data_IF_895044332771
#
_entry.id   IF_895044332771
#
_cell.length_a   1.000
_cell.length_b   1.000
_cell.length_c   1.000
_cell.angle_alpha   90.00
_cell.angle_beta   90.00
_cell.angle_gamma   90.00
#
_symmetry.space_group_name_H-M   'P 1'
#
loop_
_entity.id
_entity.type
_entity.pdbx_description
1 polymer ?
#
# COMPACT_ATOMS: atom_id res chain seq x y z
N UNK A 1 1.18 -28.81 -15.09
CA UNK A 1 -0.27 -28.02 -14.73
C UNK A 1 -0.64 -27.51 -13.44
N UNK A 2 -1.31 -28.81 -12.60
CA UNK A 2 -1.84 -28.11 -11.17
C UNK A 2 -0.83 -27.34 -10.74
N UNK A 3 0.58 -27.48 -10.10
CA UNK A 3 1.64 -27.29 -9.64
C UNK A 3 1.65 -25.71 -10.33
N UNK A 4 1.64 -25.63 -11.89
CA UNK A 4 1.64 -24.49 -12.51
C UNK A 4 0.57 -23.11 -11.70
N UNK A 5 -0.73 -23.43 -11.80
CA UNK A 5 -1.97 -22.54 -11.06
C UNK A 5 -1.30 -22.44 -9.62
N UNK A 6 -1.41 -23.61 -8.86
CA UNK A 6 -0.71 -23.17 -7.34
C UNK A 6 0.50 -22.33 -7.38
N UNK A 7 1.39 -22.43 -7.61
CA UNK A 7 2.35 -21.46 -7.88
C UNK A 7 2.34 -19.77 -8.29
N UNK A 8 0.93 -19.84 -8.85
CA UNK A 8 0.83 -18.51 -10.21
C UNK A 8 -0.48 -18.03 -9.19
N UNK A 9 -1.05 -18.65 -7.96
CA UNK A 9 -2.06 -18.10 -7.55
C UNK A 9 -1.48 -17.95 -6.01
N UNK A 10 -0.24 -18.80 -5.71
CA UNK A 10 0.62 -17.99 -4.44
C UNK A 10 1.60 -16.90 -4.81
N UNK A 11 2.26 -16.64 -5.99
CA UNK A 11 2.39 -15.70 -6.83
C UNK A 11 1.89 -14.38 -6.96
N UNK A 12 0.43 -14.18 -7.44
CA UNK A 12 -0.34 -13.34 -7.40
C UNK A 12 -0.69 -12.43 -6.16
N UNK A 13 -0.85 -12.65 -4.41
CA UNK A 13 -0.42 -11.99 -3.85
C UNK A 13 1.01 -10.87 -3.01
N UNK A 14 1.58 -12.52 -3.67
CA UNK A 14 3.26 -11.53 -3.42
C UNK A 14 3.31 -10.25 -4.55
N UNK A 15 2.90 -10.39 -5.21
CA UNK A 15 3.17 -9.35 -6.42
C UNK A 15 2.38 -8.16 -5.97
N UNK A 16 0.75 -8.16 -5.36
CA UNK A 16 0.71 -7.43 -5.45
C UNK A 16 0.75 -5.99 -4.49
N UNK A 17 1.39 -6.83 -2.76
CA UNK A 17 1.92 -6.52 -1.81
C UNK A 17 3.00 -5.60 -2.61
N UNK A 18 4.06 -6.40 -2.85
CA UNK A 18 5.62 -5.45 -3.27
C UNK A 18 4.96 -4.05 -4.68
N UNK A 19 4.32 -4.87 -5.00
CA UNK A 19 3.60 -3.70 -6.43
C UNK A 19 2.84 -2.37 -6.00
N UNK A 20 1.96 -2.38 -4.99
CA UNK A 20 1.62 -1.50 -4.29
C UNK A 20 2.59 -0.78 -3.52
N UNK A 21 3.62 -1.54 -2.69
CA UNK A 21 4.75 -0.70 -1.82
C UNK A 21 5.21 0.23 -2.56
N UNK A 22 5.44 -0.50 -4.00
CA UNK A 22 6.43 0.43 -5.14
C UNK A 22 5.79 1.58 -5.76
N UNK A 23 4.78 2.10 -5.17
CA UNK A 23 3.53 2.88 -5.85
C UNK A 23 4.07 4.19 -5.12
N UNK A 24 5.12 5.17 -5.84
CA UNK A 24 5.28 6.77 -5.41
C UNK A 24 3.91 7.47 -4.42
N UNK A 25 4.96 7.70 -3.04
CA UNK A 25 3.89 8.08 -2.29
C UNK A 25 3.01 9.61 -2.55
N UNK A 26 3.95 10.44 -3.46
CA UNK A 26 3.82 11.52 -4.25
C UNK A 26 3.62 12.93 -2.77
N UNK A 27 3.79 12.48 -1.66
CA UNK A 27 4.01 13.52 -0.32
C UNK A 27 5.72 13.97 0.17
N UNK A 28 5.88 14.53 0.75
CA UNK A 28 7.32 14.92 1.57
C UNK A 28 7.33 14.23 2.76
N UNK A 29 8.27 13.16 2.90
CA UNK A 29 8.47 12.64 4.20
C UNK A 29 9.53 13.58 5.05
N UNK A 30 10.14 14.04 3.85
CA UNK A 30 12.02 14.52 4.87
C UNK A 30 11.11 15.96 5.49
N UNK A 31 11.79 16.15 6.73
CA UNK A 31 11.99 17.16 7.55
C UNK A 31 10.19 17.59 8.04
N UNK A 32 9.70 16.37 8.18
CA UNK A 32 8.08 16.06 8.41
C UNK A 32 8.21 15.17 9.67
N UNK A 33 7.25 15.50 10.86
CA UNK A 33 6.82 14.46 11.96
C UNK A 33 5.30 14.51 12.42
N UNK A 34 5.47 13.60 12.89
CA UNK A 34 3.59 13.68 13.81
C UNK A 34 4.02 13.81 15.09
N UNK A 35 3.71 14.67 15.55
CA UNK A 35 2.91 15.26 17.03
C UNK A 35 1.58 14.91 17.45
N UNK A 36 1.73 13.58 18.22
CA UNK A 36 0.59 12.88 18.87
C UNK A 36 0.54 13.28 20.20
N UNK A 37 -0.40 13.63 20.62
CA UNK A 37 -1.16 14.16 22.05
C UNK A 37 -2.16 13.04 22.25
N UNK A 38 -2.06 11.73 23.34
CA UNK A 38 -2.74 11.00 23.80
C UNK A 38 -3.34 11.23 25.36
N UNK A 39 -4.85 11.33 25.08
CA UNK A 39 -5.41 11.68 26.48
C UNK A 39 -6.41 10.50 26.74
N UNK A 40 -6.74 11.11 28.18
CA UNK A 40 -8.16 10.24 28.27
C UNK A 40 -9.47 11.06 27.70
N UNK A 41 -10.18 10.64 26.61
CA UNK A 41 -11.35 11.31 25.87
C UNK A 41 -12.33 11.25 26.88
N UNK A 42 -12.88 9.96 27.77
CA UNK A 42 -14.17 10.04 28.46
C UNK A 42 -13.93 11.04 29.49
N UNK A 43 -13.10 12.04 29.67
CA UNK A 43 -13.31 12.94 30.83
C UNK A 43 -13.84 14.23 30.03
N UNK A 44 -13.34 14.77 28.11
CA UNK A 44 -13.66 15.54 27.88
C UNK A 44 -15.06 15.60 27.04
N UNK A 45 -15.71 14.31 27.26
CA UNK A 45 -17.37 14.50 26.77
C UNK A 45 -18.01 15.30 27.90
N UNK A 46 -17.61 14.75 28.94
CA UNK A 46 -18.32 15.34 29.80
C UNK A 46 -18.58 16.75 30.22
N UNK A 47 -18.26 17.59 29.70
CA UNK A 47 -18.83 19.28 29.21
C UNK A 47 -18.32 19.70 28.47
N UNK A 48 -19.48 19.36 27.44
CA UNK A 48 -18.90 19.84 25.84
C UNK A 48 -18.68 21.66 25.57
N UNK A 49 -18.85 22.32 26.42
CA UNK A 49 -18.94 23.98 25.48
C UNK A 49 -17.78 24.91 26.40
N UNK A 50 -17.24 24.07 27.95
CA UNK A 50 -16.45 24.58 28.72
C UNK A 50 -15.26 23.59 29.51
N UNK A 51 -14.53 22.32 28.14
CA UNK A 51 -14.38 21.61 29.05
C UNK A 51 -12.67 21.89 28.96
N UNK A 52 -12.22 22.22 30.36
CA UNK A 52 -10.60 22.41 30.65
C UNK A 52 -9.61 21.43 29.91
N UNK A 53 -9.58 20.18 29.22
CA UNK A 53 -8.77 19.95 28.42
C UNK A 53 -9.01 20.06 26.94
N UNK A 54 -10.04 20.87 26.64
CA UNK A 54 -10.18 21.61 25.58
C UNK A 54 -9.15 22.68 25.43
N UNK A 55 -9.39 23.41 26.52
CA UNK A 55 -8.34 24.75 26.48
C UNK A 55 -6.69 24.42 26.46
N UNK A 56 -6.64 23.07 27.49
CA UNK A 56 -5.25 22.86 27.82
C UNK A 56 -4.69 22.02 26.17
N UNK A 57 -5.49 21.75 25.71
CA UNK A 57 -5.21 20.96 24.44
C UNK A 57 -4.97 21.94 23.20
N UNK A 58 -6.10 23.26 23.13
CA UNK A 58 -5.20 24.29 22.39
C UNK A 58 -3.70 25.28 22.63
N UNK A 59 -4.28 25.39 24.28
CA UNK A 59 -2.88 26.03 24.13
C UNK A 59 -1.43 25.29 24.51
N UNK A 60 -1.68 23.29 24.29
CA UNK A 60 -0.55 22.98 23.89
C UNK A 60 -0.30 22.74 22.40
N UNK A 61 -0.74 22.70 21.91
CA UNK A 61 -1.04 22.96 20.29
C UNK A 61 -0.42 24.37 19.57
N UNK A 62 -1.16 25.71 20.01
CA UNK A 62 -0.39 26.41 19.96
C UNK A 62 1.40 26.81 20.38
N UNK A 63 1.73 26.06 21.26
CA UNK A 63 2.76 26.33 21.88
C UNK A 63 3.71 25.59 21.01
N UNK A 64 3.27 24.09 20.59
CA UNK A 64 3.93 23.87 19.57
C UNK A 64 4.07 24.66 18.28
N UNK A 65 3.22 24.81 17.76
CA UNK A 65 3.22 25.55 16.68
C UNK A 65 3.95 26.93 16.98
N UNK A 66 4.29 27.20 18.28
CA UNK A 66 5.02 28.74 18.43
C UNK A 66 6.73 28.47 18.46
N UNK A 67 7.22 27.24 18.39
CA UNK A 67 8.21 26.46 18.16
C UNK A 67 9.26 27.35 17.52
N UNK A 68 10.77 27.74 17.26
CA UNK A 68 11.44 28.40 16.29
C UNK A 68 11.65 27.26 15.72
N UNK A 69 11.97 25.90 15.69
CA UNK A 69 12.22 24.74 14.93
C UNK A 69 10.89 24.66 13.81
N UNK A 70 9.49 24.76 14.53
CA UNK A 70 8.58 24.51 13.33
C UNK A 70 8.32 25.71 11.79
N UNK A 71 8.58 25.32 10.76
CA UNK A 71 8.26 25.85 9.68
C UNK A 71 6.61 25.77 9.06
N UNK A 72 5.91 24.68 9.84
CA UNK A 72 4.62 24.74 9.81
C UNK A 72 4.08 23.67 9.92
N UNK A 73 2.69 23.54 10.62
CA UNK A 73 1.83 22.48 10.84
C UNK A 73 0.63 22.38 10.64
N UNK A 74 0.30 21.39 10.55
CA UNK A 74 -1.61 20.91 10.19
C UNK A 74 -2.37 20.06 11.36
N UNK A 75 -3.36 20.11 11.43
CA UNK A 75 -3.97 19.39 12.39
C UNK A 75 -4.78 18.36 11.99
N UNK A 76 -5.05 17.17 11.96
CA UNK A 76 -5.70 16.18 11.16
C UNK A 76 -6.98 15.79 11.69
N UNK A 77 -7.62 15.88 11.04
CA UNK A 77 -9.24 15.37 11.86
C UNK A 77 -9.19 13.99 12.12
N UNK A 78 -9.44 13.73 13.43
CA UNK A 78 -9.06 12.68 13.95
C UNK A 78 -9.64 11.17 13.52
N UNK A 79 -10.53 10.94 12.90
CA UNK A 79 -10.89 9.67 12.65
C UNK A 79 -10.47 9.70 10.46
N UNK A 80 -10.21 10.44 10.36
CA UNK A 80 -10.57 11.14 8.39
C UNK A 80 -9.68 11.44 8.35
N UNK A 81 -8.00 12.20 8.76
CA UNK A 81 -6.97 12.61 8.56
C UNK A 81 -6.26 11.27 7.37
N UNK A 82 -5.19 11.86 6.67
CA UNK A 82 -3.79 11.45 6.53
C UNK A 82 -3.35 11.09 7.85
N UNK A 83 -2.94 10.32 8.10
CA UNK A 83 -2.22 8.86 8.65
C UNK A 83 -3.01 9.60 10.12
N UNK A 84 -4.14 9.35 10.27
CA UNK A 84 -4.63 8.92 11.74
C UNK A 84 -5.71 8.41 11.73
N UNK A 85 -6.24 7.60 10.70
CA UNK A 85 -7.24 6.64 10.82
C UNK A 85 -7.52 5.37 10.55
N UNK A 86 -8.19 4.90 11.61
CA UNK A 86 -8.80 3.01 11.77
C UNK A 86 -10.24 3.71 10.57
N UNK A 87 -10.71 4.50 10.62
CA UNK A 87 -11.89 4.82 9.63
C UNK A 87 -11.40 5.95 8.19
N UNK A 88 -11.82 5.35 7.22
CA UNK A 88 -11.44 6.11 5.91
C UNK A 88 -13.21 6.85 5.49
N UNK A 89 -13.73 8.10 5.93
CA UNK A 89 -14.98 8.59 5.67
C UNK A 89 -15.09 8.21 4.13
N UNK A 90 -15.92 7.43 3.48
CA UNK A 90 -16.79 7.46 2.37
C UNK A 90 -17.74 8.53 2.05
N UNK A 91 -17.32 8.94 1.16
CA UNK A 91 -18.71 9.93 0.76
C UNK A 91 -18.62 9.69 -0.78
N UNK A 92 -19.84 10.32 -1.38
CA UNK A 92 -20.74 9.49 -2.45
C UNK A 92 -20.35 10.99 -3.17
N UNK A 93 -19.51 11.46 -4.48
CA UNK A 93 -19.52 12.29 -5.27
C UNK A 93 -20.45 11.94 -6.38
N UNK A 94 -21.69 13.05 -6.93
CA UNK A 94 -22.46 12.83 -8.06
C UNK A 94 -21.87 13.66 -9.28
N UNK A 95 -21.71 13.32 -10.61
CA UNK A 95 -21.25 14.14 -11.49
C UNK A 95 -22.41 14.46 -12.36
N UNK A 96 -23.31 13.73 -12.07
CA UNK A 96 -24.65 14.16 -12.47
C UNK A 96 -25.69 14.16 -12.05
N UNK A 97 -26.24 14.96 -11.38
CA UNK A 97 -27.53 15.29 -10.35
C UNK A 97 -28.54 14.51 -10.77
N UNK A 98 -28.93 14.52 -12.06
CA UNK A 98 -29.76 13.83 -12.59
C UNK A 98 -30.09 12.64 -12.61
N UNK A 99 -28.82 11.75 -13.05
CA UNK A 99 -28.33 10.40 -13.07
C UNK A 99 -28.01 9.80 -11.83
N UNK A 100 -28.82 8.80 -10.97
CA UNK A 100 -28.34 8.38 -10.06
C UNK A 100 -27.18 7.26 -10.43
N UNK A 101 -26.87 7.11 -11.76
CA UNK A 101 -25.82 5.88 -11.88
C UNK A 101 -24.37 7.04 -12.25
N UNK A 102 -24.24 8.06 -11.54
CA UNK A 102 -23.12 9.13 -12.57
C UNK A 102 -22.52 8.92 -10.84
N UNK A 103 -22.25 7.92 -9.48
CA UNK A 103 -21.81 8.28 -8.35
C UNK A 103 -20.33 6.95 -8.40
N UNK A 104 -19.85 8.43 -7.90
CA UNK A 104 -17.80 7.70 -7.41
C UNK A 104 -18.36 7.82 -5.75
N UNK A 105 -17.68 6.81 -5.56
CA UNK A 105 -16.91 6.94 -4.08
C UNK A 105 -15.99 7.10 -3.70
N UNK A 106 -15.48 8.55 -3.16
CA UNK A 106 -14.24 9.04 -2.85
C UNK A 106 -13.80 9.31 -1.30
N UNK A 107 -12.28 8.93 -0.98
CA UNK A 107 -12.34 9.06 0.30
C UNK A 107 -12.35 10.47 0.79
N UNK A 108 -13.11 10.78 1.66
CA UNK A 108 -12.78 12.31 2.70
C UNK A 108 -11.69 12.32 3.09
N UNK A 109 -10.85 13.29 3.10
CA UNK A 109 -9.85 13.69 3.69
C UNK A 109 -10.04 15.31 4.49
N UNK A 110 -10.40 15.09 6.35
CA UNK A 110 -10.85 16.14 6.85
C UNK A 110 -9.70 17.03 7.80
N UNK A 111 -9.28 17.85 7.16
CA UNK A 111 -8.48 18.92 8.02
C UNK A 111 -9.12 20.56 8.73
N UNK A 112 -8.56 20.69 10.16
CA UNK A 112 -8.59 21.40 11.09
C UNK A 112 -8.36 22.82 10.24
N UNK A 113 -9.26 24.01 9.29
CA UNK A 113 -8.77 25.17 9.24
C UNK A 113 -8.14 25.80 10.43
N UNK A 114 -7.11 26.48 10.60
CA UNK A 114 -6.32 26.70 11.97
C UNK A 114 -6.27 28.61 10.93
N UNK A 115 -6.82 28.64 10.22
CA UNK A 115 -6.74 30.53 9.45
C UNK A 115 -5.41 30.38 8.79
N UNK A 116 -4.43 29.13 8.39
CA UNK A 116 -2.79 29.73 7.77
C UNK A 116 -3.20 28.57 6.31
N UNK A 117 -2.74 29.48 5.55
CA UNK A 117 -2.67 28.49 4.18
C UNK A 117 -1.62 27.10 3.49
N UNK A 118 -1.04 26.89 4.86
CA UNK A 118 0.20 26.25 4.66
C UNK A 118 0.49 24.39 4.28
N UNK A 119 -1.18 23.64 4.42
CA UNK A 119 -1.29 22.84 4.22
C UNK A 119 -0.95 21.79 2.86
N UNK A 120 -1.12 22.39 1.82
CA UNK A 120 -0.05 21.77 0.93
C UNK A 120 1.12 21.43 1.10
N UNK A 121 1.44 22.55 1.28
CA UNK A 121 3.06 23.27 1.90
C UNK A 121 3.97 22.58 2.58
N UNK A 122 2.98 21.51 4.17
CA UNK A 122 3.24 20.80 4.87
C UNK A 122 3.56 19.65 4.49
N UNK A 123 2.53 19.02 3.67
CA UNK A 123 2.89 17.49 2.91
C UNK A 123 3.54 17.83 1.96
N UNK A 124 3.66 18.76 1.20
CA UNK A 124 4.33 19.13 -0.33
C UNK A 124 3.04 17.85 -1.62
N UNK A 125 1.96 18.20 -1.21
CA UNK A 125 1.35 17.55 -2.25
C UNK A 125 1.16 19.21 -3.39
N UNK A 126 1.10 18.44 -4.63
CA UNK A 126 1.38 19.27 -6.02
C UNK A 126 0.14 19.35 -6.42
N UNK A 127 -0.32 20.34 -7.34
CA UNK A 127 -1.31 20.38 -8.32
C UNK A 127 -1.28 19.54 -9.18
N UNK A 128 -2.40 19.05 -9.48
CA UNK A 128 -2.52 18.05 -10.76
C UNK A 128 -1.74 18.53 -12.10
N UNK A 129 -2.09 19.78 -12.59
CA UNK A 129 -2.02 20.47 -13.99
C UNK A 129 -0.45 21.46 -13.95
N UNK A 130 -0.02 21.78 -12.96
CA UNK A 130 1.06 22.73 -12.60
C UNK A 130 2.38 22.20 -12.29
N UNK A 131 2.28 21.07 -11.30
CA UNK A 131 3.10 20.32 -10.75
C UNK A 131 3.82 20.91 -9.73
N UNK A 132 3.31 22.39 -9.35
CA UNK A 132 3.95 22.84 -8.14
C UNK A 132 2.94 22.60 -6.88
N UNK A 133 3.43 23.30 -5.78
CA UNK A 133 3.15 22.93 -4.39
C UNK A 133 1.32 23.96 -5.01
N UNK A 134 0.61 22.99 -4.35
CA UNK A 134 -1.01 23.20 -4.07
C UNK A 134 -1.41 24.73 -3.48
N UNK A 135 -1.75 25.50 -3.48
CA UNK A 135 -2.11 26.50 -2.70
C UNK A 135 -3.79 26.91 -1.82
N UNK A 136 -3.80 27.00 -0.89
CA UNK A 136 -5.47 27.08 -0.22
C UNK A 136 -5.56 28.68 -0.72
N UNK A 137 -6.49 29.03 -1.53
CA UNK A 137 -7.16 30.27 -1.55
C UNK A 137 -7.58 30.68 0.00
N UNK A 138 -7.24 32.43 -0.33
CA UNK A 138 -7.40 33.45 0.97
C UNK A 138 -9.16 33.30 1.35
N UNK A 139 -9.73 32.97 0.44
CA UNK A 139 -11.37 33.13 0.33
C UNK A 139 -11.91 32.05 0.56
N UNK A 140 -11.14 31.13 1.67
CA UNK A 140 -11.89 29.33 1.38
C UNK A 140 -13.46 29.69 2.32
N UNK A 141 -13.76 28.41 1.94
CA UNK A 141 -15.33 28.75 2.67
C UNK A 141 -15.52 27.53 3.15
N UNK A 142 -15.10 27.15 4.16
CA UNK A 142 -14.84 26.20 5.51
C UNK A 142 -15.93 24.84 4.97
N UNK A 143 -16.10 23.76 4.90
CA UNK A 143 -17.23 23.01 4.87
C UNK A 143 -17.84 22.37 3.15
N UNK A 144 -17.46 23.95 2.32
CA UNK A 144 -18.35 23.75 1.42
C UNK A 144 -17.30 23.96 -0.02
N UNK A 145 -15.74 24.25 0.25
CA UNK A 145 -14.95 24.16 -0.61
C UNK A 145 -14.01 23.07 -0.14
N UNK A 146 -13.68 21.93 -1.43
CA UNK A 146 -13.03 20.84 -1.58
C UNK A 146 -12.08 21.26 -2.56
N UNK A 147 -10.70 20.34 -2.19
CA UNK A 147 -9.78 19.97 -3.07
C UNK A 147 -9.96 18.24 -3.54
N UNK A 148 -9.50 18.36 -4.87
CA UNK A 148 -9.44 16.31 -5.59
C UNK A 148 -8.59 16.01 -5.63
N UNK A 149 -8.72 14.86 -5.96
CA UNK A 149 -7.21 13.74 -6.33
C UNK A 149 -7.93 14.05 -7.70
N UNK A 150 -6.69 14.21 -8.58
CA UNK A 150 -6.65 14.08 -9.84
C UNK A 150 -7.08 12.33 -10.72
N UNK A 151 -7.06 11.33 -9.61
CA UNK A 151 -7.95 10.22 -10.30
C UNK A 151 -9.60 10.23 -9.59
N UNK A 152 -10.27 11.15 -8.67
CA UNK A 152 -11.29 11.84 -8.53
C UNK A 152 -12.01 12.96 -10.07
N UNK A 153 -11.28 13.66 -10.08
CA UNK A 153 -11.17 14.99 -10.99
C UNK A 153 -11.66 13.74 -12.52
N UNK A 154 -10.63 12.68 -12.91
CA UNK A 154 -10.77 12.48 -14.14
C UNK A 154 -12.09 11.64 -14.38
N UNK A 155 -12.63 10.79 -13.39
CA UNK A 155 -13.06 9.86 -13.23
C UNK A 155 -14.72 10.66 -13.37
N UNK A 156 -14.88 11.81 -12.71
CA UNK A 156 -15.75 12.65 -12.48
C UNK A 156 -16.52 13.52 -13.81
N UNK A 157 -15.03 14.17 -14.49
CA UNK A 157 -15.76 15.33 -15.45
C UNK A 157 -14.50 14.98 -16.66
N UNK A 158 -13.24 14.03 -16.57
CA UNK A 158 -12.65 13.39 -17.79
C UNK A 158 -11.81 14.48 -17.87
N UNK A 159 -11.69 15.37 -17.17
CA UNK A 159 -10.55 16.38 -17.09
C UNK A 159 -9.96 16.51 -15.79
N UNK A 160 -8.66 17.19 -16.02
CA UNK A 160 -8.60 17.80 -14.69
C UNK A 160 -8.81 19.42 -14.31
N UNK A 161 -9.19 20.05 -15.67
CA UNK A 161 -9.24 21.32 -15.72
C UNK A 161 -11.01 21.79 -14.98
N UNK A 162 -11.23 21.60 -13.88
CA UNK A 162 -12.36 21.86 -13.15
C UNK A 162 -11.95 22.65 -11.90
N UNK A 163 -11.45 23.65 -11.89
CA UNK A 163 -11.73 24.29 -10.94
C UNK A 163 -12.33 26.03 -10.93
N UNK A 164 -13.29 25.69 -9.83
CA UNK A 164 -14.51 26.58 -9.73
C UNK A 164 -16.19 25.87 -10.27
N UNK A 165 -15.96 24.41 -10.92
CA UNK A 165 -17.12 23.51 -10.87
C UNK A 165 -17.99 23.67 -9.71
N UNK A 166 -18.69 23.34 -9.84
CA UNK A 166 -19.96 23.15 -8.10
C UNK A 166 -19.78 21.64 -8.36
N UNK A 167 -20.27 20.84 -7.42
CA UNK A 167 -20.65 19.35 -6.88
C UNK A 167 -21.50 19.90 -5.98
N UNK A 168 -22.59 18.33 -6.11
CA UNK A 168 -23.67 18.26 -5.23
C UNK A 168 -23.56 16.62 -4.52
N UNK A 169 -23.71 16.85 -3.28
CA UNK A 169 -24.08 15.64 -2.78
C UNK A 169 -26.02 15.93 -2.34
N UNK A 170 -26.96 14.80 -2.17
CA UNK A 170 -28.21 14.96 -1.39
C UNK A 170 -28.18 16.08 -0.26
N UNK A 171 -26.90 16.63 0.43
CA UNK A 171 -27.21 17.22 1.79
C UNK A 171 -26.41 18.27 1.73
N UNK A 172 -25.64 18.75 0.72
CA UNK A 172 -24.40 19.47 0.37
C UNK A 172 -24.01 19.61 -0.61
N UNK A 173 -23.65 21.35 -1.41
CA UNK A 173 -23.19 21.71 -2.10
C UNK A 173 -21.88 22.46 -2.10
N UNK A 174 -20.72 21.43 -3.21
CA UNK A 174 -19.54 21.46 -2.73
C UNK A 174 -19.00 22.38 -3.95
N UNK A 175 -17.54 23.31 -4.25
CA UNK A 175 -16.93 24.09 -5.13
C UNK A 175 -15.61 23.90 -5.33
N UNK A 176 -15.06 23.50 -6.05
CA UNK A 176 -14.02 22.87 -6.72
C UNK A 176 -12.58 23.92 -6.33
N UNK A 177 -11.96 23.83 -5.64
CA UNK A 177 -11.13 25.12 -5.39
C UNK A 177 -9.53 24.53 -5.86
N UNK A 178 -9.26 23.25 -6.26
CA UNK A 178 -7.86 23.05 -7.00
C UNK A 178 -8.06 21.18 -7.17
N UNK A 179 -7.19 20.72 -7.72
CA UNK A 179 -6.99 19.26 -8.12
C UNK A 179 -5.83 19.02 -7.47
N UNK A 180 -5.44 18.00 -6.81
CA UNK A 180 -3.98 17.79 -5.99
C UNK A 180 -3.91 16.02 -7.00
N UNK A 181 -2.45 15.91 -6.91
CA UNK A 181 -2.01 14.56 -7.54
C UNK A 181 -2.46 13.99 -6.10
N UNK A 182 -2.71 12.45 -7.22
CA UNK A 182 -2.85 11.00 -6.27
C UNK A 182 -1.82 10.94 -5.30
N UNK A 183 -2.12 10.70 -4.35
CA UNK A 183 -1.25 10.13 -2.95
C UNK A 183 -1.21 9.11 -1.89
N UNK A 184 -0.33 8.42 -1.94
CA UNK A 184 -0.59 7.37 -1.28
C UNK A 184 -0.03 7.24 0.33
N UNK A 185 -1.79 7.16 0.66
CA UNK A 185 -1.47 7.77 2.41
C UNK A 185 -1.16 6.01 3.19
N UNK A 186 -1.29 5.26 3.05
CA UNK A 186 -0.85 3.81 3.57
C UNK A 186 -0.36 3.33 1.96
N UNK A 187 0.77 2.38 2.53
CA UNK A 187 1.96 1.61 1.54
C UNK A 187 1.27 0.53 1.09
N UNK A 188 0.40 0.17 1.54
CA UNK A 188 -0.15 -1.08 1.23
C UNK A 188 -1.66 -0.96 0.85
N UNK A 189 -2.23 0.10 0.41
CA UNK A 189 -3.05 0.60 -0.43
C UNK A 189 -2.84 1.64 -1.39
N UNK A 190 -3.12 1.07 -2.88
CA UNK A 190 -3.13 2.35 -3.96
C UNK A 190 -3.99 3.70 -3.72
N UNK A 191 -3.56 4.65 -4.04
CA UNK A 191 -3.89 6.12 -4.21
C UNK A 191 -5.39 5.64 -4.59
N UNK A 192 -6.71 5.99 -3.37
CA UNK A 192 -7.85 6.31 -3.61
C UNK A 192 -8.61 7.58 -4.41
N UNK A 193 -9.64 7.41 -5.16
CA UNK A 193 -10.35 8.79 -5.27
C UNK A 193 -10.12 9.21 -4.02
N UNK A 194 -10.24 10.52 -3.85
CA UNK A 194 -10.22 11.08 -2.84
C UNK A 194 -10.67 12.77 -2.88
N UNK A 195 -11.26 13.28 -2.07
CA UNK A 195 -11.28 14.88 -1.35
C UNK A 195 -10.59 15.18 -0.61
N UNK A 196 -10.12 16.15 -0.35
CA UNK A 196 -9.85 17.06 0.97
C UNK A 196 -10.48 18.11 1.81
N UNK A 197 -11.02 18.03 2.40
CA UNK A 197 -12.34 19.30 2.86
C UNK A 197 -11.64 20.14 4.08
N UNK A 198 -11.71 21.04 4.27
CA UNK A 198 -11.52 21.71 5.67
C UNK A 198 -12.58 22.03 6.32
N UNK A 199 -12.41 21.92 7.53
CA UNK A 199 -13.69 22.06 8.73
C UNK A 199 -12.83 23.34 10.13
N UNK A 200 -13.76 23.74 10.44
CA UNK A 200 -13.67 24.32 11.52
C UNK A 200 -13.40 23.59 12.99
N UNK A 201 -12.30 23.90 13.66
CA UNK A 201 -12.29 23.46 14.83
C UNK A 201 -13.51 23.31 15.66
N UNK A 202 -13.45 21.95 16.27
CA UNK A 202 -14.72 21.63 16.80
C UNK A 202 -14.09 20.57 18.28
N UNK A 203 -15.21 20.47 19.25
CA UNK A 203 -14.82 19.66 19.97
C UNK A 203 -14.97 18.02 19.28
N UNK A 204 -15.03 17.82 18.27
CA UNK A 204 -15.35 16.54 17.40
C UNK A 204 -14.16 16.21 16.71
N UNK A 205 -13.76 17.64 16.45
CA UNK A 205 -12.28 17.22 15.62
C UNK A 205 -11.21 17.33 16.56
N UNK A 206 -11.50 17.24 17.64
CA UNK A 206 -10.08 16.84 18.76
C UNK A 206 -10.28 15.89 19.51
N UNK A 207 -11.66 15.68 19.51
CA UNK A 207 -12.23 14.49 20.34
C UNK A 207 -11.89 12.80 19.81
N UNK A 208 -11.24 12.64 19.99
CA UNK A 208 -10.90 11.01 19.54
C UNK A 208 -9.68 11.02 20.47
N UNK A 209 -9.44 9.56 20.75
CA UNK A 209 -8.36 8.72 21.57
C UNK A 209 -6.97 9.52 21.06
N UNK A 210 -6.83 10.01 20.23
CA UNK A 210 -5.21 11.18 20.15
C UNK A 210 -5.35 11.80 18.81
N UNK A 211 -5.06 13.33 19.33
CA UNK A 211 -4.79 14.12 18.35
C UNK A 211 -3.10 14.33 17.52
N UNK A 212 -3.50 14.09 16.26
CA UNK A 212 -2.21 13.78 15.28
C UNK A 212 -2.31 14.79 14.70
N UNK A 213 -0.51 16.25 15.33
CA UNK A 213 -0.27 17.12 14.26
C UNK A 213 1.06 16.80 13.37
N UNK A 214 0.59 17.00 11.94
CA UNK A 214 1.44 16.99 11.29
C UNK A 214 2.97 18.68 11.54
N UNK A 215 3.50 18.24 11.50
CA UNK A 215 4.78 19.56 11.98
C UNK A 215 6.00 19.64 10.60
N UNK A 216 5.69 20.21 9.92
CA UNK A 216 6.77 20.53 8.79
C UNK A 216 8.24 21.04 9.17
N UNK A 217 9.39 20.68 9.83
CA UNK A 217 10.30 21.66 10.79
C UNK A 217 11.33 22.24 9.94
N UNK A 218 12.00 22.94 9.98
CA UNK A 218 12.80 23.85 9.38
C UNK A 218 14.51 23.13 9.32
N UNK A 219 14.91 23.11 7.76
CA UNK A 219 16.27 22.53 7.37
C UNK A 219 17.28 22.11 8.64
N UNK A 220 17.50 21.56 8.56
CA UNK A 220 18.27 20.79 10.01
C UNK A 220 18.42 20.84 11.17
N UNK A 221 16.54 20.69 11.24
CA UNK A 221 16.51 20.53 13.06
C UNK A 221 16.46 18.91 13.16
N UNK A 222 17.22 18.45 14.03
CA UNK A 222 16.97 17.07 14.72
C UNK A 222 15.81 16.95 14.96
N UNK A 223 15.23 15.77 14.81
CA UNK A 223 14.49 15.63 15.42
C UNK A 223 14.22 15.29 16.82
N UNK A 224 15.29 14.47 17.16
CA UNK A 224 15.51 14.33 18.66
C UNK A 224 15.80 15.78 19.63
N UNK A 225 16.32 16.88 19.14
CA UNK A 225 16.35 18.05 19.23
C UNK A 225 14.84 18.60 19.65
N UNK A 226 13.73 18.61 18.81
CA UNK A 226 12.54 18.86 18.45
C UNK A 226 11.83 18.28 19.13
N UNK A 227 11.79 16.71 19.68
CA UNK A 227 10.85 16.15 20.85
C UNK A 227 11.23 16.15 22.09
N UNK A 228 12.48 17.06 22.38
CA UNK A 228 12.52 17.28 23.61
C UNK A 228 12.15 18.61 24.14
N UNK A 229 12.72 19.53 22.92
CA UNK A 229 11.91 20.84 23.34
C UNK A 229 9.92 20.55 23.00
N UNK A 230 9.25 20.02 22.20
CA UNK A 230 8.14 19.63 22.40
C UNK A 230 7.66 18.72 23.75
N UNK A 231 8.08 18.06 24.69
CA UNK A 231 8.30 17.63 25.70
C UNK A 231 8.43 18.66 27.15
N UNK A 232 9.24 19.24 26.99
CA UNK A 232 9.27 20.17 27.53
C UNK A 232 8.39 21.90 27.63
N UNK A 233 7.66 22.26 26.16
CA UNK A 233 6.74 22.85 26.04
C UNK A 233 5.65 22.43 26.64
N UNK A 234 4.93 20.89 26.39
CA UNK A 234 4.03 20.27 26.95
C UNK A 234 4.11 20.51 28.49
N UNK A 235 4.94 19.92 29.08
CA UNK A 235 5.17 19.52 30.61
C UNK A 235 5.43 21.05 31.67
N UNK A 236 5.18 22.06 30.77
CA UNK A 236 5.48 23.42 31.32
C UNK A 236 3.86 24.18 31.54
N UNK A 237 3.12 23.43 30.53
CA UNK A 237 1.78 23.94 30.06
C UNK A 237 0.61 22.76 30.82
N UNK A 238 1.06 21.30 30.65
CA UNK A 238 0.60 20.42 31.73
C UNK A 238 0.70 20.03 32.60
N UNK A 239 0.94 20.62 34.17
CA UNK A 239 1.22 20.43 34.83
C UNK A 239 0.54 18.77 36.07
N UNK A 240 -0.37 18.38 35.01
CA UNK A 240 -1.29 17.13 35.77
C UNK A 240 -1.10 16.43 35.29
N UNK A 241 0.08 16.19 33.67
CA UNK A 241 0.25 15.02 33.14
C UNK A 241 -1.16 14.52 32.06
N UNK A 242 -2.11 15.37 32.00
CA UNK A 242 -3.26 14.91 31.44
C UNK A 242 -2.75 14.63 29.87
N UNK A 243 -2.13 15.04 29.52
CA UNK A 243 -1.67 14.48 28.04
C UNK A 243 -0.57 13.91 27.83
N UNK A 244 -0.37 12.75 27.41
CA UNK A 244 1.45 11.86 26.70
C UNK A 244 1.56 12.78 25.50
N UNK A 245 2.85 13.38 24.92
CA UNK A 245 3.09 13.56 23.94
C UNK A 245 4.29 12.69 23.31
N UNK A 246 4.03 11.88 21.99
CA UNK A 246 4.91 11.29 21.32
C UNK A 246 5.25 11.95 20.20
N UNK A 247 6.61 11.80 19.52
CA UNK A 247 7.09 12.80 18.36
C UNK A 247 7.82 11.49 17.36
N UNK A 248 6.56 11.42 16.44
CA UNK A 248 7.27 10.00 15.60
C UNK A 248 7.96 10.90 13.95
N UNK A 249 8.33 9.81 13.02
CA UNK A 249 8.55 10.32 12.03
C UNK A 249 6.81 9.79 11.13
N UNK A 250 6.95 10.33 10.11
CA UNK A 250 5.42 10.30 9.08
C UNK A 250 5.39 8.25 8.66
N UNK A 251 7.25 7.79 8.83
CA UNK A 251 7.20 6.10 8.45
C UNK A 251 6.72 5.13 9.93
N UNK A 252 7.38 6.08 11.24
CA UNK A 252 7.00 5.46 11.93
C UNK A 252 5.53 5.77 12.65
N UNK A 253 4.76 7.09 12.36
CA UNK A 253 3.26 6.65 12.15
C UNK A 253 2.69 5.87 11.57
N UNK A 254 3.26 5.32 10.07
CA UNK A 254 1.95 4.60 9.72
C UNK A 254 2.77 3.54 9.81
N UNK A 255 3.42 3.20 10.33
CA UNK A 255 3.96 1.69 10.89
C UNK A 255 2.55 1.35 12.10
N UNK A 256 2.94 2.19 13.04
CA UNK A 256 1.98 2.23 14.45
C UNK A 256 0.52 2.07 14.09
N UNK A 257 0.11 2.96 12.78
CA UNK A 257 -1.15 2.70 12.71
C UNK A 257 -1.44 1.56 11.71
N UNK A 258 -0.52 0.33 11.31
CA UNK A 258 -1.01 -0.29 10.52
C UNK A 258 -0.63 -1.57 11.61
N UNK A 259 0.19 -1.61 12.68
CA UNK A 259 0.22 -2.46 14.12
C UNK A 259 -0.75 -2.40 14.52
N UNK A 260 -1.75 -1.22 14.81
CA UNK A 260 -2.88 -1.17 15.19
C UNK A 260 -4.01 -1.97 14.67
N UNK A 261 -4.16 -1.53 13.66
CA UNK A 261 -4.99 -2.48 12.68
C UNK A 261 -5.03 -3.70 12.26
N UNK A 262 -3.91 -4.10 13.11
CA UNK A 262 -3.56 -5.84 12.90
C UNK A 262 -2.65 -5.85 11.39
N UNK A 263 -2.67 -5.09 10.53
CA UNK A 263 -2.04 -5.24 9.14
C UNK A 263 -1.04 -5.49 8.84
N UNK A 264 -0.44 -5.13 9.38
CA UNK A 264 1.04 -5.84 9.59
C UNK A 264 1.52 -7.39 9.60
N UNK A 265 -0.05 -7.85 10.72
CA UNK A 265 0.20 -9.21 11.11
C UNK A 265 -0.33 -9.93 10.35
N UNK A 266 -1.62 -9.26 9.14
CA UNK A 266 -2.27 -9.88 8.10
C UNK A 266 -1.02 -9.92 6.97
N UNK A 267 -0.21 -9.06 6.58
CA UNK A 267 0.29 -9.12 5.86
C UNK A 267 1.72 -9.96 5.90
N UNK A 268 2.04 -10.26 7.19
CA UNK A 268 3.55 -10.82 7.89
C UNK A 268 2.75 -12.29 7.12
N UNK A 269 1.29 -12.83 8.05
CA UNK A 269 1.13 -14.38 7.65
C UNK A 269 0.99 -14.51 6.52
N UNK A 270 0.54 -13.66 5.71
CA UNK A 270 0.27 -13.83 4.14
C UNK A 270 1.39 -14.59 3.12
N UNK A 271 2.34 -13.31 3.66
CA UNK A 271 3.72 -13.74 3.30
C UNK A 271 4.65 -15.30 3.49
N UNK A 272 4.41 -15.12 5.42
CA UNK A 272 5.44 -16.35 5.40
C UNK A 272 3.87 -17.67 5.10
N UNK A 273 2.76 -17.52 5.00
CA UNK A 273 2.21 -18.91 4.46
C UNK A 273 2.36 -19.33 2.89
N UNK A 274 2.44 -18.32 2.29
CA UNK A 274 2.89 -18.12 1.08
C UNK A 274 4.54 -18.66 0.45
N UNK A 275 5.01 -18.21 1.38
CA UNK A 275 6.51 -18.71 1.08
C UNK A 275 6.99 -20.25 1.79
N UNK A 276 6.08 -20.77 2.73
CA UNK A 276 6.59 -21.57 3.15
C UNK A 276 5.49 -22.94 2.08
N UNK A 277 4.41 -22.16 1.43
CA UNK A 277 3.66 -23.08 0.67
C UNK A 277 4.61 -23.14 -0.71
N UNK A 278 5.52 -22.57 -1.14
CA UNK A 278 6.34 -22.25 -2.51
C UNK A 278 7.61 -23.34 -2.08
N UNK A 279 7.89 -22.97 -0.36
CA UNK A 279 8.77 -24.13 -0.22
C UNK A 279 8.52 -25.49 -0.09
N UNK A 280 7.13 -25.80 -0.39
CA UNK A 280 6.75 -27.61 0.25
C UNK A 280 6.58 -27.85 -1.25
N UNK A 281 6.46 -26.77 -2.22
CA UNK A 281 6.04 -26.96 -3.75
C UNK A 281 7.31 -27.71 -4.35
N UNK A 282 8.32 -26.92 -4.08
CA UNK A 282 10.05 -26.88 -4.58
C UNK A 282 10.22 -28.10 -3.71
N UNK A 283 10.10 -28.47 -2.75
CA UNK A 283 10.69 -30.09 -2.17
C UNK A 283 9.95 -30.82 -2.73
N UNK A 284 8.76 -31.10 -3.04
CA UNK A 284 7.81 -32.08 -3.91
C UNK A 284 8.12 -31.96 -5.12
N UNK A 285 8.72 -30.95 -5.95
CA UNK A 285 9.22 -30.81 -6.90
C UNK A 285 10.43 -31.66 -7.21
N UNK A 286 11.40 -31.12 -6.37
CA UNK A 286 12.54 -32.22 -5.90
C UNK A 286 12.54 -33.33 -6.24
N UNK A 287 11.61 -33.96 -5.38
CA UNK A 287 11.63 -35.27 -5.00
C UNK A 287 11.29 -36.01 -6.32
N UNK A 288 10.20 -35.58 -7.03
CA UNK A 288 9.91 -36.39 -8.73
C UNK A 288 10.60 -36.14 -9.62
N UNK A 289 11.64 -35.26 -9.45
CA UNK A 289 12.28 -35.65 -10.43
C UNK A 289 13.89 -36.40 -10.15
N UNK A 290 14.09 -36.55 -8.98
CA UNK A 290 14.72 -37.35 -8.56
C UNK A 290 14.65 -38.69 -8.60
N UNK A 291 12.96 -39.00 -8.43
CA UNK A 291 12.63 -40.15 -8.34
C UNK A 291 12.40 -41.17 -10.49
N UNK A 292 12.09 -39.60 -11.15
CA UNK A 292 12.44 -39.36 -12.52
C UNK A 292 13.20 -39.54 -13.07
N UNK A 293 14.87 -39.55 -12.24
CA UNK A 293 15.99 -39.61 -13.24
C UNK A 293 16.69 -40.93 -12.46
N UNK A 294 16.11 -41.35 -11.14
CA UNK A 294 16.72 -42.68 -10.17
C UNK A 294 16.30 -43.64 -11.91
N UNK A 295 14.69 -43.45 -11.91
CA UNK A 295 14.62 -44.40 -13.11
C UNK A 295 15.21 -44.67 -14.47
N UNK A 296 15.80 -43.62 -14.65
CA UNK A 296 16.68 -43.15 -16.46
C UNK A 296 17.77 -43.19 -15.73
N UNK A 297 18.44 -44.23 -15.04
CA UNK A 297 19.99 -44.09 -14.26
C UNK A 297 20.05 -45.28 -15.44
N UNK A 298 19.69 -46.30 -16.51
CA UNK A 298 19.90 -47.55 -17.16
C UNK A 298 20.55 -46.50 -18.61
N UNK A 299 19.43 -46.04 -18.63
CA UNK A 299 19.78 -44.67 -20.09
C UNK A 299 20.82 -43.80 -20.48
N UNK A 300 21.05 -43.31 -19.07
CA UNK A 300 22.16 -42.73 -18.81
C UNK A 300 23.26 -43.76 -19.33
N UNK A 301 23.54 -44.58 -18.40
CA UNK A 301 24.76 -45.81 -18.46
C UNK A 301 24.49 -46.09 -20.24
N UNK A 302 23.56 -46.59 -20.57
CA UNK A 302 24.06 -46.72 -22.51
C UNK A 302 24.32 -45.76 -23.19
N UNK A 303 23.98 -43.99 -22.53
CA UNK A 303 24.24 -43.06 -23.46
C UNK A 303 25.95 -42.70 -23.01
N UNK A 304 26.18 -43.03 -21.90
CA UNK A 304 27.53 -42.69 -21.34
C UNK A 304 28.47 -43.89 -22.25
N UNK A 305 27.91 -45.55 -22.73
CA UNK A 305 28.55 -46.45 -23.34
C UNK A 305 29.07 -46.03 -24.47
N UNK A 306 27.62 -45.07 -25.06
CA UNK A 306 28.19 -44.84 -26.68
C UNK A 306 28.81 -43.70 -27.08
N UNK A 307 29.58 -43.20 -26.05
CA UNK A 307 30.41 -41.99 -25.56
C UNK A 307 30.18 -40.79 -25.72
N UNK A 308 28.65 -40.49 -25.29
CA UNK A 308 27.80 -39.23 -25.17
C UNK A 308 28.90 -38.51 -23.84
N UNK A 309 29.16 -37.42 -24.25
CA UNK A 309 29.61 -35.97 -23.35
C UNK A 309 28.47 -35.99 -21.99
N UNK A 310 29.21 -36.35 -20.49
CA UNK A 310 28.02 -35.58 -19.64
C UNK A 310 27.50 -34.29 -19.93
N UNK A 311 27.77 -33.26 -20.48
CA UNK A 311 27.34 -32.13 -20.64
C UNK A 311 26.59 -31.97 -21.54
N UNK A 312 26.55 -32.86 -22.65
CA UNK A 312 25.68 -33.28 -23.72
C UNK A 312 24.25 -34.26 -23.29
N UNK A 313 24.43 -35.09 -22.10
CA UNK A 313 23.36 -35.96 -21.66
C UNK A 313 22.50 -34.87 -20.83
N UNK A 314 23.12 -34.27 -19.91
CA UNK A 314 22.45 -32.97 -18.96
C UNK A 314 21.65 -32.20 -19.58
N UNK A 315 22.53 -31.67 -21.07
CA UNK A 315 21.45 -30.68 -21.64
C UNK A 315 20.15 -31.29 -21.98
N UNK A 316 20.37 -32.50 -22.88
CA UNK A 316 19.63 -33.07 -23.24
C UNK A 316 18.13 -33.23 -22.16
N UNK A 317 18.39 -33.83 -20.96
CA UNK A 317 17.43 -33.92 -19.82
C UNK A 317 16.83 -32.27 -19.40
N UNK A 318 17.55 -31.28 -19.60
CA UNK A 318 17.03 -30.17 -19.11
C UNK A 318 16.24 -29.64 -20.66
N UNK A 319 16.93 -30.11 -21.22
CA UNK A 319 15.47 -29.44 -22.58
C UNK A 319 14.87 -30.13 -22.39
N UNK A 320 14.57 -31.51 -22.44
CA UNK A 320 12.98 -32.33 -22.48
C UNK A 320 12.75 -31.42 -21.25
N UNK A 321 13.01 -31.23 -20.15
CA UNK A 321 12.24 -30.76 -18.97
C UNK A 321 11.64 -29.81 -19.13
N UNK A 322 12.38 -28.84 -19.97
CA UNK A 322 12.11 -27.50 -20.16
C UNK A 322 10.89 -27.35 -21.11
N UNK A 323 10.86 -28.15 -22.23
CA UNK A 323 9.31 -28.26 -23.26
C UNK A 323 8.66 -28.65 -22.33
N UNK A 324 8.40 -29.45 -21.89
CA UNK A 324 7.51 -30.36 -20.92
C UNK A 324 6.86 -29.37 -20.02
N UNK A 325 8.11 -28.65 -18.94
CA UNK A 325 7.45 -27.36 -18.20
C UNK A 325 6.38 -26.29 -19.17
N UNK A 326 6.86 -26.11 -20.28
CA UNK A 326 6.59 -24.67 -21.27
C UNK A 326 5.30 -25.52 -21.77
N UNK A 327 4.78 -26.61 -22.39
CA UNK A 327 3.40 -27.34 -22.69
C UNK A 327 2.88 -27.13 -21.24
N UNK A 328 3.26 -27.68 -20.48
CA UNK A 328 1.85 -28.04 -19.19
C UNK A 328 1.79 -26.67 -18.35
N UNK A 329 2.56 -25.57 -18.98
CA UNK A 329 2.27 -23.79 -18.11
C UNK A 329 1.41 -23.47 -18.94
N UNK A 330 1.54 -23.69 -20.45
CA UNK A 330 0.59 -23.43 -21.62
C UNK A 330 -0.87 -23.59 -21.57
N UNK A 331 -0.43 -24.84 -21.08
CA UNK A 331 -2.03 -25.39 -20.86
C UNK A 331 -2.56 -25.22 -19.59
N UNK A 332 -2.09 -24.61 -18.67
CA UNK A 332 -2.30 -24.13 -17.29
C UNK A 332 -3.55 -22.42 -17.41
N UNK A 333 -2.42 -22.10 -18.34
CA UNK A 333 -3.39 -20.51 -18.43
C UNK A 333 -4.46 -20.13 -18.15
N UNK A 334 -5.49 -20.95 -19.86
CA UNK A 334 -6.50 -20.82 -19.99
C UNK A 334 -7.22 -20.62 -18.44
N UNK A 335 -6.83 -22.11 -17.44
CA UNK A 335 -7.46 -22.16 -16.39
C UNK A 335 -7.03 -20.94 -15.45
N UNK A 336 -6.32 -20.31 -14.86
CA UNK A 336 -5.70 -18.98 -14.35
C UNK A 336 -6.59 -18.16 -15.20
N UNK A 337 -6.71 -17.75 -16.34
CA UNK A 337 -7.21 -16.85 -16.52
C UNK A 337 -8.76 -16.96 -16.54
N UNK A 338 -9.39 -17.90 -16.63
CA UNK A 338 -11.05 -18.23 -16.26
C UNK A 338 -11.19 -17.72 -14.91
N UNK A 339 -9.87 -18.52 -13.97
CA UNK A 339 -10.16 -18.22 -12.58
C UNK A 339 -10.01 -16.14 -12.19
N UNK A 340 -8.98 -15.81 -12.64
CA UNK A 340 -8.81 -14.41 -12.57
C UNK A 340 -10.33 -13.64 -13.34
N UNK A 341 -11.15 -13.99 -13.89
CA UNK A 341 -11.81 -13.24 -14.38
C UNK A 341 -13.15 -13.84 -13.80
N UNK A 342 -12.76 -14.75 -13.12
CA UNK A 342 -14.33 -15.07 -12.08
C UNK A 342 -13.98 -14.68 -10.87
N UNK A 343 -12.88 -14.56 -10.02
CA UNK A 343 -12.56 -14.24 -8.21
C UNK A 343 -11.95 -12.75 -8.56
N UNK A 344 -11.53 -12.43 -9.93
CA UNK A 344 -10.50 -11.26 -9.85
C UNK A 344 -9.21 -11.69 -8.98
N UNK A 345 -8.09 -10.91 -9.01
CA UNK A 345 -6.96 -10.78 -8.68
C UNK A 345 -6.72 -10.69 -6.92
N UNK A 346 -5.65 -11.30 -6.61
CA UNK A 346 -5.39 -11.05 -5.02
C UNK A 346 -5.69 -9.28 -4.69
N UNK A 347 -6.13 -9.14 -3.31
CA UNK A 347 -6.16 -7.96 -2.77
C UNK A 347 -4.90 -7.75 -1.82
N UNK A 348 -4.50 -6.72 -1.41
CA UNK A 348 -3.57 -6.46 -0.41
C UNK A 348 -4.03 -7.12 1.22
N UNK A 349 -5.31 -6.81 0.68
CA UNK A 349 -6.03 -7.13 2.81
C UNK A 349 -6.00 -6.93 3.51
N UNK A 350 -5.38 -5.56 4.02
CA UNK A 350 -5.14 -4.39 4.68
C UNK A 350 -5.77 -3.49 4.82
N UNK A 351 -7.02 -2.85 4.21
CA UNK A 351 -7.34 -1.69 3.85
C UNK A 351 -9.13 -2.53 4.29
N UNK A 352 -9.60 -1.44 5.55
CA UNK A 352 -11.06 -2.18 5.99
C UNK A 352 -12.28 -1.46 5.69
N UNK A 353 -11.72 -1.12 4.08
CA UNK A 353 -12.76 -0.26 2.97
C UNK A 353 -12.63 -1.27 1.87
N UNK A 354 -14.02 -1.33 1.86
CA UNK A 354 -14.04 -2.56 0.53
C UNK A 354 -14.24 -1.66 -0.84
N UNK A 355 -13.10 -2.29 -1.63
CA UNK A 355 -12.43 -1.73 -2.84
C UNK A 355 -13.47 -1.80 -3.65
N UNK A 356 -14.72 -2.88 -3.33
CA UNK A 356 -15.11 -2.68 -4.61
C UNK A 356 -16.27 -1.25 -4.63
N UNK A 357 -16.53 -1.15 -3.82
CA UNK A 357 -16.90 0.63 -4.07
C UNK A 357 -16.09 1.90 -4.40
N UNK A 358 -14.90 1.58 -4.56
CA UNK A 358 -14.12 2.51 -5.38
C UNK A 358 -13.44 2.09 -7.12
N UNK A 359 -13.19 2.83 -7.70
CA UNK A 359 -13.13 2.26 -9.23
C UNK A 359 -11.40 2.93 -8.89
N UNK A 360 -10.98 1.20 -9.31
CA UNK A 360 -9.60 1.13 -9.91
C UNK A 360 -8.99 2.32 -10.29
N UNK A 361 -8.08 2.84 -10.34
CA UNK A 361 -7.12 3.57 -11.40
C UNK A 361 -6.44 2.63 -12.23
N UNK A 362 -6.78 2.41 -13.60
CA UNK A 362 -5.73 1.65 -14.29
C UNK A 362 -4.47 1.91 -14.57
N UNK A 363 -3.87 3.19 -14.15
CA UNK A 363 -2.44 3.21 -14.44
C UNK A 363 -1.58 2.76 -13.60
N UNK A 364 -2.01 2.58 -12.18
CA UNK A 364 -1.51 1.71 -11.23
C UNK A 364 -1.17 0.69 -12.21
N UNK A 365 0.03 -0.58 -12.36
CA UNK A 365 -0.18 -2.03 -12.85
C UNK A 365 -0.47 -3.00 -12.22
N UNK A 366 -0.89 -3.06 -10.89
CA UNK A 366 -1.82 -3.41 -9.69
C UNK A 366 -2.79 -3.58 -10.62
N UNK A 367 -4.07 -2.37 -10.80
CA UNK A 367 -5.08 -2.61 -11.09
C UNK A 367 -4.95 -2.70 -12.79
N UNK A 368 -4.29 -2.77 -13.19
CA UNK A 368 -4.49 -2.74 -15.23
C UNK A 368 -4.09 -4.61 -15.11
N UNK A 369 -5.00 -4.87 -15.43
CA UNK A 369 -5.59 -6.49 -15.72
C UNK A 369 -4.74 -7.12 -16.81
N UNK A 370 -4.05 -6.67 -18.19
CA UNK A 370 -3.05 -7.35 -18.78
C UNK A 370 -1.65 -7.21 -18.66
N UNK A 371 -1.45 -5.87 -17.57
CA UNK A 371 -0.30 -5.84 -16.95
C UNK A 371 0.22 -6.65 -15.75
N UNK A 372 -1.03 -6.88 -14.56
CA UNK A 372 -0.65 -7.29 -13.85
C UNK A 372 -0.87 -9.16 -13.97
N UNK A 373 -1.82 -9.75 -14.72
CA UNK A 373 -1.63 -10.60 -15.44
C UNK A 373 -0.35 -11.13 -16.12
N UNK A 374 0.14 -10.56 -17.07
CA UNK A 374 1.35 -10.53 -17.70
C UNK A 374 2.69 -10.75 -16.58
N UNK A 375 2.87 -9.65 -15.73
CA UNK A 375 4.06 -9.69 -14.56
C UNK A 375 3.86 -11.31 -13.89
N UNK A 376 2.65 -11.86 -13.31
CA UNK A 376 2.14 -12.84 -12.50
C UNK A 376 2.62 -13.58 -13.13
N UNK A 377 2.04 -14.06 -14.21
CA UNK A 377 2.58 -15.14 -15.23
C UNK A 377 4.38 -15.07 -15.78
N UNK A 378 4.59 -14.42 -16.15
CA UNK A 378 6.00 -14.14 -16.46
C UNK A 378 6.52 -14.57 -15.04
N UNK A 379 6.49 -13.86 -13.69
CA UNK A 379 7.06 -14.43 -12.77
C UNK A 379 7.27 -15.64 -12.21
N UNK A 380 5.92 -16.41 -11.98
CA UNK A 380 5.66 -17.54 -11.86
C UNK A 380 6.41 -18.67 -12.99
N UNK A 381 6.35 -17.89 -14.64
CA UNK A 381 7.39 -19.44 -15.52
C UNK A 381 8.60 -18.89 -14.99
N UNK A 382 9.26 -17.86 -14.91
CA UNK A 382 10.64 -17.72 -14.18
C UNK A 382 10.59 -18.78 -12.54
N UNK A 383 10.33 -18.23 -12.15
CA UNK A 383 10.19 -19.20 -10.69
C UNK A 383 10.20 -20.90 -11.17
N UNK A 384 9.70 -21.57 -11.81
CA UNK A 384 9.02 -22.57 -12.46
C UNK A 384 10.17 -23.02 -13.32
N UNK A 385 10.61 -22.12 -14.18
CA UNK A 385 12.09 -22.62 -14.80
C UNK A 385 13.55 -22.86 -14.10
N UNK A 386 13.19 -21.91 -12.96
CA UNK A 386 14.68 -22.17 -12.18
C UNK A 386 14.35 -23.45 -11.21
N UNK A 387 13.27 -23.61 -10.74
CA UNK A 387 12.86 -25.11 -9.93
C UNK A 387 12.89 -26.24 -10.99
N UNK A 388 13.15 -26.15 -12.21
CA UNK A 388 12.96 -27.18 -13.27
C UNK A 388 14.56 -27.44 -13.90
N UNK A 389 14.99 -26.61 -13.69
CA UNK A 389 16.50 -26.49 -14.02
C UNK A 389 17.14 -27.36 -12.99
N UNK A 390 17.11 -26.52 -11.99
CA UNK A 390 17.96 -26.72 -10.71
C UNK A 390 17.51 -28.68 -10.32
N UNK A 391 16.32 -28.74 -10.59
CA UNK A 391 15.44 -29.84 -10.41
C UNK A 391 16.16 -30.85 -10.84
N UNK A 392 16.08 -30.79 -12.19
CA UNK A 392 16.57 -31.52 -13.03
C UNK A 392 18.02 -31.93 -13.08
N UNK A 393 18.90 -30.96 -12.99
CA UNK A 393 20.58 -30.68 -13.21
C UNK A 393 21.20 -31.48 -12.32
N UNK A 394 20.42 -31.31 -10.63
CA UNK A 394 21.21 -32.13 -9.41
C UNK A 394 20.93 -33.33 -9.77
N UNK A 395 20.33 -34.25 -9.80
CA UNK A 395 19.94 -35.54 -10.32
C UNK A 395 20.74 -36.49 -11.60
N UNK A 396 20.47 -35.86 -12.20
CA UNK A 396 21.24 -36.11 -13.92
C UNK A 396 22.83 -36.39 -13.40
N UNK A 397 23.21 -34.80 -13.30
CA UNK A 397 24.62 -34.53 -12.96
C UNK A 397 25.02 -36.06 -12.30
N UNK A 398 24.48 -35.86 -11.01
CA UNK A 398 24.61 -36.97 -10.23
C UNK A 398 24.92 -38.73 -11.40
N UNK A 399 23.89 -38.87 -11.58
CA UNK A 399 23.59 -39.98 -12.74
C UNK A 399 24.91 -39.80 -13.61
N UNK A 400 25.28 -39.17 -14.27
CA UNK A 400 26.37 -39.12 -15.00
C UNK A 400 27.76 -39.57 -14.85
N UNK A 401 27.76 -39.49 -13.04
CA UNK A 401 29.19 -39.58 -12.39
C UNK A 401 29.49 -41.08 -12.08
N UNK A 402 27.91 -41.95 -12.61
CA UNK A 402 28.56 -43.33 -11.90
C UNK A 402 28.86 -44.05 -12.81
N UNK A 403 29.67 -45.17 -13.05
CA UNK A 403 30.70 -45.60 -13.80
C UNK A 403 29.36 -46.75 -14.48
N UNK A 404 29.55 -46.26 -15.81
CA UNK A 404 28.66 -47.27 -16.88
C UNK A 404 28.77 -48.62 -16.56
N UNK A 405 29.35 -49.29 -16.36
CA UNK A 405 29.42 -50.48 -15.79
C UNK A 405 28.52 -51.17 -14.23
N UNK A 406 28.45 -49.72 -13.90
CA UNK A 406 27.61 -50.18 -12.24
C UNK A 406 26.27 -49.65 -12.71
N UNK A 407 26.13 -49.08 -13.63
CA UNK A 407 24.78 -48.78 -14.29
C UNK A 407 23.97 -49.67 -14.97
N UNK A 408 24.62 -50.73 -15.47
CA UNK A 408 23.99 -51.57 -15.96
C UNK A 408 24.16 -52.52 -15.36
N UNK A 409 24.62 -52.94 -14.05
CA UNK A 409 24.25 -53.84 -13.24
C UNK A 409 23.26 -54.23 -11.78
N UNK A 410 22.79 -53.06 -11.80
CA UNK A 410 21.83 -52.77 -10.54
C UNK A 410 20.26 -53.58 -11.39
N UNK A 411 20.08 -53.85 -12.67
CA UNK A 411 19.35 -54.71 -12.91
C UNK A 411 19.50 -56.48 -12.40
#
# INVERSE_FOLDING_TARGET
MLTSIFIWMISDPIYVIFATKAIPNNYEKRDRCCVKLDFDYSEMIKDEENSPLYNLHSNIVHAIKSLPEVESSIDTYMRVGAFNSDMHLIDKIYYDTEKKDSLIHVCQYCYVWEGDHNMFATLGLKDANSGKVLTVPENINTGNDIFVSRHAAMKLFGTTEIIGKTHSDPLSKYTIRGVYDDFQLDTYTEPLPSMIKFERPSLYSIAGYSSKRIVKLKEGTSLDAFTQKVKEAVAQIDRNNDFQVSVLTLDETQEETHTEREARYTINQKIILNSFALVCIFLCMLGTFWTRMDNRRSDIGIMRSMGASRSRVVRQYITEAVILLTLAFAAAMPIVLHFVLTEGFAEPGVCSIDKEMFLPNPEYGVNNFYIHFAWVTAITYVAMLFITIVGTWIPVYRATRILPADALREE
#
